data_IF_904417159611
#
_entry.id   IF_904417159611
#
_cell.length_a   1.000
_cell.length_b   1.000
_cell.length_c   1.000
_cell.angle_alpha   90.00
_cell.angle_beta   90.00
_cell.angle_gamma   90.00
#
_symmetry.space_group_name_H-M   'P 1'
#
loop_
_entity.id
_entity.type
_entity.pdbx_description
1 polymer ?
#
# COMPACT_ATOMS: atom_id res chain seq x y z
N UNK A 1 -15.95 -2.45 2.33
CA UNK A 1 -15.95 -2.23 3.93
C UNK A 1 -15.60 -3.69 4.81
N UNK A 2 -14.62 -3.30 6.01
CA UNK A 2 -14.58 -4.52 6.88
C UNK A 2 -14.94 -3.51 8.17
N UNK A 3 -15.60 -4.29 9.35
CA UNK A 3 -15.33 -3.94 10.53
C UNK A 3 -15.53 -4.88 12.11
N UNK A 4 -15.52 -4.74 13.39
CA UNK A 4 -15.89 -5.19 14.02
C UNK A 4 -14.72 -6.40 13.68
N UNK A 5 -13.71 -6.33 14.05
CA UNK A 5 -12.26 -7.80 13.78
C UNK A 5 -12.65 -8.56 15.23
N UNK A 6 -12.49 -9.58 14.84
CA UNK A 6 -12.05 -10.73 16.03
C UNK A 6 -10.75 -10.96 15.72
N UNK A 7 -9.76 -10.28 15.29
CA UNK A 7 -8.49 -11.14 15.30
C UNK A 7 -7.99 -9.22 14.93
N UNK A 8 -6.85 -9.07 15.51
CA UNK A 8 -5.31 -7.92 15.44
C UNK A 8 -4.13 -8.59 14.94
N UNK A 9 -3.71 -8.68 14.18
CA UNK A 9 -2.06 -9.14 14.14
C UNK A 9 -1.90 -7.96 13.97
N UNK A 10 -0.22 -7.63 14.82
CA UNK A 10 0.51 -6.56 14.73
C UNK A 10 1.86 -6.54 15.35
N UNK A 11 2.86 -5.90 14.02
CA UNK A 11 4.37 -5.83 14.37
C UNK A 11 4.94 -4.84 14.90
N UNK A 12 5.36 -4.97 16.01
CA UNK A 12 5.94 -3.91 16.50
C UNK A 12 7.41 -4.47 17.59
N UNK A 13 8.53 -3.51 17.39
CA UNK A 13 9.93 -3.56 18.51
C UNK A 13 10.13 -5.35 17.72
N UNK A 14 10.30 -5.91 16.42
CA UNK A 14 10.69 -6.85 16.31
C UNK A 14 9.79 -8.00 16.54
N UNK A 15 8.63 -8.04 17.23
CA UNK A 15 7.80 -9.38 17.48
C UNK A 15 6.78 -8.87 16.61
N UNK A 16 6.08 -9.93 16.50
CA UNK A 16 4.54 -10.38 15.88
C UNK A 16 3.83 -10.33 17.18
N UNK A 17 2.51 -9.64 16.90
CA UNK A 17 1.48 -10.21 17.99
C UNK A 17 -0.07 -10.87 17.56
N UNK A 18 -0.85 -11.03 17.83
CA UNK A 18 -2.11 -11.95 17.43
C UNK A 18 -2.80 -11.49 18.82
N UNK A 19 -4.00 -10.74 18.33
CA UNK A 19 -4.84 -10.68 19.63
C UNK A 19 -6.40 -10.58 18.88
N UNK A 20 -6.83 -11.59 20.10
CA UNK A 20 -8.02 -12.32 20.19
C UNK A 20 -9.03 -11.74 21.02
N UNK A 21 -9.56 -11.06 20.03
CA UNK A 21 -10.49 -9.65 20.72
C UNK A 21 -12.08 -10.31 21.18
N UNK A 22 -12.67 -11.87 20.55
CA UNK A 22 -13.57 -12.16 20.83
C UNK A 22 -13.48 -13.27 22.17
N UNK A 23 -12.48 -13.92 22.90
CA UNK A 23 -11.75 -14.45 23.99
C UNK A 23 -11.05 -13.98 24.98
N UNK A 24 -11.61 -12.91 25.86
CA UNK A 24 -11.20 -12.13 26.78
C UNK A 24 -9.13 -11.47 26.49
N UNK A 25 -9.35 -11.52 25.57
CA UNK A 25 -7.72 -10.89 25.31
C UNK A 25 -7.10 -11.44 24.84
N UNK A 26 -6.83 -13.46 24.62
CA UNK A 26 -6.22 -13.84 24.45
C UNK A 26 -4.87 -13.46 23.40
N UNK A 27 -3.65 -13.60 23.87
CA UNK A 27 -2.68 -13.23 22.75
C UNK A 27 -1.91 -14.07 22.59
N UNK A 28 -0.97 -13.65 21.53
CA UNK A 28 0.18 -14.75 21.13
C UNK A 28 0.78 -13.74 20.55
N UNK A 29 2.48 -13.98 20.97
CA UNK A 29 3.93 -13.08 20.67
C UNK A 29 4.42 -14.51 19.78
N UNK A 30 4.94 -14.27 18.48
CA UNK A 30 6.12 -14.85 17.57
C UNK A 30 7.32 -13.59 17.37
N UNK A 31 8.32 -13.80 17.58
CA UNK A 31 9.64 -13.47 17.11
C UNK A 31 10.06 -13.19 15.39
N UNK A 32 9.03 -13.83 14.94
CA UNK A 32 8.86 -14.41 13.62
C UNK A 32 7.52 -13.72 13.25
N UNK A 33 7.62 -12.55 12.39
CA UNK A 33 6.61 -12.12 12.09
C UNK A 33 6.08 -12.55 10.63
N UNK A 34 6.75 -13.10 9.31
CA UNK A 34 6.82 -13.68 8.60
C UNK A 34 6.02 -14.99 8.39
N UNK A 35 6.35 -15.65 8.83
CA UNK A 35 6.21 -17.41 9.59
C UNK A 35 4.53 -17.01 10.77
N UNK A 36 4.48 -15.91 11.25
CA UNK A 36 3.11 -15.63 12.24
C UNK A 36 2.12 -15.14 11.11
N UNK A 37 2.43 -14.52 9.77
CA UNK A 37 1.70 -14.24 9.25
C UNK A 37 1.18 -15.18 8.54
N UNK A 38 2.21 -15.83 7.93
CA UNK A 38 1.85 -16.94 6.83
C UNK A 38 0.75 -18.02 7.85
N UNK A 39 0.97 -18.36 9.23
CA UNK A 39 0.27 -19.14 9.55
C UNK A 39 -1.16 -18.68 10.08
N UNK A 40 -1.53 -17.74 10.12
CA UNK A 40 -2.59 -17.03 10.50
C UNK A 40 -3.33 -16.46 9.14
N UNK A 41 -3.01 -16.34 8.36
CA UNK A 41 -3.64 -16.57 6.80
C UNK A 41 -4.12 -18.05 6.65
N UNK A 42 -3.18 -18.92 6.92
CA UNK A 42 -3.72 -20.41 6.51
C UNK A 42 -5.06 -20.98 7.54
N UNK A 43 -4.43 -20.50 9.03
CA UNK A 43 -5.82 -20.81 10.07
C UNK A 43 -6.74 -19.95 9.72
N UNK A 44 -6.92 -18.95 8.48
CA UNK A 44 -7.98 -17.97 8.27
C UNK A 44 -9.06 -18.28 7.08
N UNK A 45 -8.33 -19.23 6.44
CA UNK A 45 -9.20 -19.28 4.94
C UNK A 45 -10.04 -20.70 5.26
N UNK A 46 -11.08 -20.22 4.19
CA UNK A 46 -12.28 -21.05 4.70
C UNK A 46 -12.83 -21.49 2.68
N UNK A 47 -13.60 -22.37 2.25
CA UNK A 47 -13.98 -22.73 0.97
C UNK A 47 -15.18 -21.73 0.98
N UNK A 48 -14.75 -21.20 -0.42
CA UNK A 48 -15.89 -19.86 -0.82
C UNK A 48 -16.21 -20.16 -1.75
N UNK A 49 -16.58 -21.50 -2.41
CA UNK A 49 -17.36 -21.65 -3.68
C UNK A 49 -18.26 -20.89 -4.20
N UNK A 50 -18.71 -21.01 -3.54
CA UNK A 50 -20.38 -20.04 -4.01
C UNK A 50 -20.04 -18.78 -3.18
N UNK A 51 -18.66 -17.75 -3.33
CA UNK A 51 -19.11 -16.90 -3.03
C UNK A 51 -18.22 -16.19 -4.17
N UNK A 52 -18.65 -15.47 -5.25
CA UNK A 52 -18.07 -14.89 -6.04
C UNK A 52 -17.63 -13.64 -6.10
N UNK A 53 -17.88 -12.90 -4.91
CA UNK A 53 -17.05 -11.29 -4.40
C UNK A 53 -15.77 -11.99 -3.40
N UNK A 54 -14.56 -10.83 -3.65
CA UNK A 54 -13.42 -10.96 -2.81
C UNK A 54 -14.08 -10.94 -1.25
N UNK A 55 -13.57 -12.02 -0.21
CA UNK A 55 -14.09 -12.06 0.98
C UNK A 55 -12.46 -11.83 1.35
N UNK A 56 -11.80 -10.59 1.77
CA UNK A 56 -11.03 -10.38 2.94
C UNK A 56 -10.93 -10.53 4.17
N UNK A 57 -10.00 -11.58 4.60
CA UNK A 57 -9.81 -12.71 5.86
C UNK A 57 -8.11 -11.56 6.81
N UNK A 58 -7.99 -11.01 5.97
CA UNK A 58 -6.69 -10.05 6.81
C UNK A 58 -6.95 -8.79 5.97
N UNK A 59 -6.81 -7.53 6.78
CA UNK A 59 -7.00 -5.85 5.85
C UNK A 59 -6.15 -5.30 6.28
N UNK A 60 -5.33 -4.46 5.75
CA UNK A 60 -4.40 -3.10 6.47
C UNK A 60 -3.41 -2.61 5.83
N UNK A 61 -2.13 -2.65 6.54
CA UNK A 61 -0.97 -2.48 6.59
C UNK A 61 0.04 -2.95 6.81
N UNK A 62 1.35 -2.94 5.38
CA UNK A 62 2.42 -3.52 6.02
C UNK A 62 3.69 -2.38 5.78
N UNK A 63 3.94 -1.49 6.71
CA UNK A 63 4.52 -0.29 6.49
C UNK A 63 6.21 -0.98 6.26
N UNK A 64 7.08 0.53 5.41
CA UNK A 64 8.23 0.07 5.19
C UNK A 64 8.95 -0.72 6.14
N UNK A 65 9.47 -0.54 7.20
CA UNK A 65 10.33 -1.64 8.63
C UNK A 65 9.85 -2.93 8.36
N UNK A 66 8.90 -3.36 7.62
CA UNK A 66 8.14 -4.77 7.03
C UNK A 66 9.95 -5.84 6.21
N UNK A 67 10.66 -4.57 6.18
CA UNK A 67 11.83 -5.27 4.96
C UNK A 67 12.65 -5.88 5.52
N UNK A 68 12.98 -5.44 6.85
CA UNK A 68 13.93 -6.34 7.79
C UNK A 68 13.79 -7.44 8.20
N UNK A 69 12.43 -7.99 7.70
CA UNK A 69 12.14 -9.50 7.98
C UNK A 69 11.86 -10.07 6.87
N UNK A 70 11.96 -9.42 5.76
CA UNK A 70 11.96 -10.10 4.19
C UNK A 70 13.25 -9.62 3.93
N UNK A 71 14.29 -9.01 3.91
CA UNK A 71 15.34 -8.67 3.28
C UNK A 71 16.59 -8.40 4.54
N UNK A 72 17.93 -8.94 4.40
CA UNK A 72 19.22 -8.64 4.93
C UNK A 72 19.33 -7.04 5.13
N UNK A 73 18.40 -6.68 5.66
CA UNK A 73 18.74 -5.07 5.94
C UNK A 73 18.29 -4.24 7.18
N UNK A 74 19.45 -3.31 7.63
CA UNK A 74 19.35 -3.23 9.33
C UNK A 74 18.71 -1.61 8.86
N UNK A 75 17.46 -1.20 9.49
CA UNK A 75 16.86 -0.11 9.80
C UNK A 75 17.61 0.39 10.84
N UNK A 76 18.08 1.39 11.37
CA UNK A 76 18.92 2.13 12.13
C UNK A 76 17.64 3.85 12.44
N UNK A 77 17.30 4.33 11.62
CA UNK A 77 16.56 5.33 11.73
C UNK A 77 15.47 6.02 12.46
N UNK A 78 15.54 6.63 13.14
CA UNK A 78 14.50 6.92 14.30
C UNK A 78 13.34 6.83 13.92
N UNK A 79 12.50 6.18 14.70
CA UNK A 79 11.06 6.44 14.09
C UNK A 79 10.40 7.10 15.40
N UNK A 80 9.78 8.04 14.71
CA UNK A 80 9.17 9.42 16.01
C UNK A 80 7.58 9.24 15.54
N UNK A 81 7.38 8.56 15.14
CA UNK A 81 5.40 8.95 14.79
C UNK A 81 5.29 7.35 15.78
N UNK A 82 6.06 6.63 16.31
CA UNK A 82 5.47 5.39 17.18
C UNK A 82 4.15 4.81 16.85
N UNK A 83 4.20 4.18 15.35
CA UNK A 83 3.03 2.95 14.94
C UNK A 83 3.88 1.58 14.34
N UNK A 84 2.79 0.96 14.98
CA UNK A 84 3.36 -0.59 14.48
C UNK A 84 3.91 -0.46 13.32
N UNK A 85 5.25 -1.61 13.22
CA UNK A 85 5.39 -1.76 11.39
C UNK A 85 4.44 -2.38 10.43
N UNK A 86 3.31 -3.09 11.17
CA UNK A 86 2.40 -3.68 10.42
C UNK A 86 0.66 -3.54 11.25
N UNK A 87 0.01 -3.60 10.58
CA UNK A 87 -1.23 -4.00 11.64
C UNK A 87 -1.86 -4.42 10.65
N UNK A 88 -2.26 -5.52 10.49
CA UNK A 88 -3.65 -6.36 9.70
C UNK A 88 -4.77 -6.90 10.97
N UNK A 89 -5.76 -6.62 10.68
CA UNK A 89 -6.98 -7.05 11.25
C UNK A 89 -7.84 -7.90 10.58
N UNK A 90 -8.50 -9.24 11.00
CA UNK A 90 -9.61 -9.91 10.38
C UNK A 90 -11.20 -9.69 10.81
N UNK A 91 -11.79 -8.93 9.75
CA UNK A 91 -12.97 -8.15 10.11
C UNK A 91 -14.29 -9.73 9.69
N UNK A 92 -14.48 -9.03 10.99
CA UNK A 92 -16.01 -10.54 11.23
C UNK A 92 -17.32 -10.35 9.95
N UNK A 93 -17.16 -8.84 10.17
CA UNK A 93 -17.98 -8.14 8.75
C UNK A 93 -17.70 -7.49 7.42
N UNK A 94 -18.09 -7.99 6.47
CA UNK A 94 -17.38 -7.52 5.01
C UNK A 94 -18.43 -7.10 4.46
N UNK A 95 -18.31 -6.29 3.89
CA UNK A 95 -19.46 -5.51 2.93
C UNK A 95 -18.66 -5.19 1.89
N UNK A 96 -19.22 -5.56 0.56
CA UNK A 96 -19.13 -5.45 -0.99
C UNK A 96 -19.89 -4.32 -1.77
N UNK A 97 -19.41 -3.28 -2.41
CA UNK A 97 -20.54 -2.67 -3.02
C UNK A 97 -20.02 -2.87 -3.82
N UNK A 98 -20.70 -3.27 -5.01
CA UNK A 98 -20.40 -3.98 -6.77
C UNK A 98 -21.05 -2.96 -7.51
N UNK A 99 -20.51 -1.54 -7.96
CA UNK A 99 -21.26 -0.62 -8.65
C UNK A 99 -21.37 -1.15 -9.82
N UNK A 100 -21.27 -2.21 -10.58
CA UNK A 100 -21.49 -2.94 -11.87
C UNK A 100 -22.63 -3.29 -12.33
N UNK A 101 -22.83 -4.37 -10.69
CA UNK A 101 -23.80 -5.12 -10.81
C UNK A 101 -24.83 -4.39 -9.60
N UNK A 102 -24.61 -2.97 -9.62
CA UNK A 102 -25.67 -1.99 -8.37
C UNK A 102 -26.08 -3.32 -7.33
N UNK A 103 -24.98 -3.82 -6.85
CA UNK A 103 -25.62 -4.78 -5.04
C UNK A 103 -24.38 -4.41 -4.54
N UNK A 104 -25.11 -5.06 -3.12
CA UNK A 104 -24.54 -4.65 -2.04
C UNK A 104 -24.50 -5.94 -1.17
N UNK A 105 -23.09 -6.28 -1.21
CA UNK A 105 -23.06 -8.15 -0.46
C UNK A 105 -22.83 -7.56 0.65
N UNK A 106 -23.33 -7.99 2.14
CA UNK A 106 -23.27 -8.29 3.34
C UNK A 106 -22.83 -9.46 4.04
N UNK A 107 -21.35 -9.86 4.54
CA UNK A 107 -21.30 -10.69 4.33
C UNK A 107 -20.27 -11.39 6.17
N UNK A 108 -20.65 -12.37 6.43
CA UNK A 108 -19.42 -12.83 7.88
C UNK A 108 -19.46 -13.89 7.84
N UNK A 109 -18.48 -14.37 8.16
CA UNK A 109 -17.50 -15.68 8.82
C UNK A 109 -17.90 -16.50 9.97
N UNK A 110 -18.42 -17.63 10.13
CA UNK A 110 -18.46 -18.27 11.99
C UNK A 110 -17.34 -18.90 11.59
N UNK A 111 -16.70 -18.24 12.78
CA UNK A 111 -14.71 -19.86 12.56
C UNK A 111 -15.13 -20.35 14.26
N UNK A 112 -14.96 -21.83 13.49
CA UNK A 112 -14.99 -22.76 14.65
C UNK A 112 -14.12 -22.56 15.85
N UNK A 113 -14.31 -21.96 16.69
CA UNK A 113 -13.77 -22.11 18.22
C UNK A 113 -13.65 -23.19 18.69
N UNK A 114 -12.32 -24.24 19.55
CA UNK A 114 -12.94 -25.05 20.62
C UNK A 114 -14.55 -24.60 21.67
N UNK A 115 -15.17 -25.53 21.70
CA UNK A 115 -16.40 -25.70 22.42
C UNK A 115 -17.81 -24.55 21.60
N UNK A 116 -17.42 -24.11 20.70
CA UNK A 116 -18.43 -23.57 20.39
C UNK A 116 -19.63 -23.90 19.47
N UNK A 117 -21.08 -24.08 19.95
CA UNK A 117 -22.34 -24.70 20.18
C UNK A 117 -22.29 -24.16 18.37
N UNK A 118 -22.24 -24.55 17.13
CA UNK A 118 -22.69 -24.57 15.83
C UNK A 118 -23.73 -23.80 15.66
N UNK A 119 -24.90 -24.14 15.89
CA UNK A 119 -26.42 -23.54 16.02
C UNK A 119 -26.19 -22.36 16.41
N UNK A 120 -25.88 -22.35 17.87
CA UNK A 120 -26.06 -20.39 18.39
C UNK A 120 -24.66 -19.92 17.34
N UNK A 121 -23.67 -20.34 17.28
CA UNK A 121 -22.73 -19.58 16.31
C UNK A 121 -23.36 -18.77 15.03
N UNK A 122 -24.42 -19.97 14.37
CA UNK A 122 -24.79 -19.79 12.72
C UNK A 122 -25.93 -18.42 12.94
N UNK A 123 -26.59 -18.59 14.51
CA UNK A 123 -28.27 -18.00 15.08
C UNK A 123 -27.51 -16.36 15.08
N UNK A 124 -26.66 -16.27 15.95
CA UNK A 124 -25.43 -14.99 16.48
C UNK A 124 -25.25 -14.58 14.68
N UNK A 125 -24.61 -15.23 14.31
CA UNK A 125 -23.90 -14.44 12.81
C UNK A 125 -25.31 -14.06 12.19
N UNK A 126 -26.59 -14.88 11.71
CA UNK A 126 -27.76 -14.24 11.28
C UNK A 126 -28.13 -12.82 11.96
N UNK A 127 -27.84 -12.85 12.82
CA UNK A 127 -28.64 -11.58 13.72
C UNK A 127 -27.47 -10.45 13.44
N UNK A 128 -26.39 -10.73 13.35
CA UNK A 128 -25.89 -9.82 13.32
C UNK A 128 -25.21 -8.87 11.83
N UNK A 129 -25.87 -10.02 10.62
CA UNK A 129 -26.18 -9.90 9.25
C UNK A 129 -27.07 -9.06 9.42
N UNK A 130 -28.58 -9.02 9.74
CA UNK A 130 -29.94 -8.48 9.87
C UNK A 130 -29.57 -7.33 10.80
N UNK A 131 -28.77 -6.89 11.22
CA UNK A 131 -29.11 -5.89 12.15
C UNK A 131 -27.65 -4.75 10.94
N UNK A 132 -27.02 -5.32 10.79
CA UNK A 132 -25.66 -4.28 9.78
C UNK A 132 -26.72 -4.50 8.62
N UNK A 133 -27.58 -5.10 8.03
CA UNK A 133 -28.20 -4.78 6.48
C UNK A 133 -29.70 -3.49 6.86
N UNK A 134 -29.86 -3.62 7.81
CA UNK A 134 -31.02 -2.75 8.67
C UNK A 134 -30.00 -1.16 8.54
N UNK A 135 -28.89 -1.15 9.55
CA UNK A 135 -28.24 0.23 9.68
C UNK A 135 -28.07 0.40 8.19
N UNK A 136 -27.42 0.21 7.23
CA UNK A 136 -27.19 0.36 5.68
C UNK A 136 -28.95 1.06 5.32
N UNK A 137 -30.20 0.60 5.30
CA UNK A 137 -31.02 1.09 5.24
C UNK A 137 -31.65 2.66 6.17
N UNK A 138 -30.91 2.89 7.02
CA UNK A 138 -31.11 3.89 7.84
C UNK A 138 -30.22 5.38 6.88
N UNK A 139 -31.36 6.66 7.70
CA UNK A 139 -31.23 7.49 7.02
C UNK A 139 -29.41 8.15 7.66
N UNK A 140 -28.58 8.89 6.61
CA UNK A 140 -27.43 9.45 7.12
C UNK A 140 -27.66 10.19 8.14
N UNK A 141 -27.38 10.30 9.56
CA UNK A 141 -27.18 11.58 10.30
C UNK A 141 -26.24 12.40 9.71
N UNK A 142 -26.69 13.91 9.73
CA UNK A 142 -25.93 15.06 9.26
C UNK A 142 -24.62 15.07 10.45
N UNK A 143 -23.77 14.68 10.62
CA UNK A 143 -22.90 15.22 11.18
C UNK A 143 -22.60 16.76 11.29
N UNK A 144 -22.41 17.57 11.86
CA UNK A 144 -21.95 18.99 11.73
C UNK A 144 -20.76 18.75 10.98
N UNK A 145 -20.73 19.86 10.24
CA UNK A 145 -19.28 20.47 9.05
C UNK A 145 -17.98 20.69 9.84
N UNK A 146 -17.45 19.59 10.77
CA UNK A 146 -16.10 20.46 11.21
C UNK A 146 -15.12 21.28 9.63
N UNK A 147 -14.59 22.13 9.74
CA UNK A 147 -14.20 22.94 9.13
C UNK A 147 -12.81 23.09 9.97
N UNK A 148 -11.66 22.98 9.02
CA UNK A 148 -10.17 23.15 9.64
C UNK A 148 -10.37 25.07 9.30
N UNK A 149 -9.95 25.03 10.84
CA UNK A 149 -10.49 26.67 11.31
C UNK A 149 -9.22 27.78 10.60
N UNK A 150 -7.88 26.70 10.24
CA UNK A 150 -6.64 27.80 10.19
C UNK A 150 -5.82 26.83 8.94
N UNK A 151 -5.54 27.50 8.38
CA UNK A 151 -4.48 27.35 7.44
C UNK A 151 -3.30 25.96 7.72
N UNK A 152 -3.55 25.21 6.83
CA UNK A 152 -2.48 24.03 7.45
C UNK A 152 -0.49 24.46 6.85
N UNK A 153 -0.47 24.48 8.17
CA UNK A 153 1.29 25.36 8.08
C UNK A 153 1.97 23.38 7.93
N UNK A 154 2.48 23.44 7.16
CA UNK A 154 3.51 21.63 6.80
C UNK A 154 5.11 21.92 7.11
N UNK A 155 5.47 21.14 8.57
CA UNK A 155 7.03 21.37 8.63
C UNK A 155 7.37 20.52 7.84
N UNK A 156 8.99 20.35 7.07
CA UNK A 156 9.45 19.34 6.87
C UNK A 156 10.63 19.14 8.18
N UNK A 157 10.85 17.35 7.52
CA UNK A 157 11.57 17.13 8.64
C UNK A 157 13.57 17.16 8.42
N UNK A 158 13.49 18.27 6.76
CA UNK A 158 14.70 18.88 6.49
C UNK A 158 14.28 20.42 5.97
N UNK A 159 15.67 21.09 6.10
CA UNK A 159 15.91 22.22 5.89
C UNK A 159 16.23 21.94 4.19
N UNK A 160 15.78 23.19 2.91
CA UNK A 160 15.77 22.60 1.65
C UNK A 160 17.49 22.85 1.53
N UNK A 161 18.91 23.06 2.01
CA UNK A 161 19.66 22.82 2.20
C UNK A 161 20.12 21.55 2.30
N UNK A 162 19.91 20.86 3.18
CA UNK A 162 19.93 19.56 4.11
C UNK A 162 19.08 18.51 3.07
N UNK A 163 18.24 18.83 2.17
CA UNK A 163 17.48 17.53 1.32
C UNK A 163 18.58 17.57 -0.15
N UNK A 164 19.04 19.02 -0.52
CA UNK A 164 19.86 19.25 -1.27
C UNK A 164 21.26 18.30 -1.31
N UNK A 165 21.19 18.30 -0.16
CA UNK A 165 22.91 17.62 0.16
C UNK A 165 23.11 15.75 -0.25
N UNK A 166 21.28 15.66 0.50
CA UNK A 166 21.06 14.14 0.16
C UNK A 166 20.85 13.89 -1.23
N UNK A 167 20.53 15.01 -2.01
CA UNK A 167 20.51 14.67 -3.31
C UNK A 167 21.59 14.29 -4.16
N UNK A 168 22.51 15.53 -3.76
CA UNK A 168 23.94 15.16 -4.16
C UNK A 168 24.89 14.34 -3.50
N UNK A 169 24.36 13.44 -2.42
CA UNK A 169 24.98 12.56 -2.28
C UNK A 169 24.88 11.22 -3.09
N UNK A 170 23.05 11.14 -2.89
CA UNK A 170 22.73 9.98 -4.09
C UNK A 170 23.00 10.03 -5.65
N UNK A 171 23.67 11.27 -6.31
CA UNK A 171 24.04 11.27 -7.15
C UNK A 171 25.71 11.06 -7.27
N UNK A 172 26.20 10.90 -6.06
CA UNK A 172 27.76 10.37 -5.97
C UNK A 172 27.75 8.76 -6.11
N UNK A 173 26.28 7.99 -5.30
CA UNK A 173 26.41 6.41 -5.41
C UNK A 173 26.02 6.53 -6.59
N UNK A 174 25.55 6.81 -7.80
CA UNK A 174 24.90 6.72 -9.06
C UNK A 174 26.42 6.59 -9.63
N UNK A 175 27.24 8.06 -10.03
CA UNK A 175 28.01 7.95 -10.44
C UNK A 175 29.29 6.82 -10.04
N UNK A 176 29.37 6.50 -9.19
CA UNK A 176 30.44 5.15 -8.63
C UNK A 176 29.70 3.77 -8.71
N UNK A 177 28.86 3.78 -9.68
CA UNK A 177 27.91 2.36 -10.17
C UNK A 177 27.45 1.74 -9.37
N UNK A 178 26.97 2.53 -7.58
CA UNK A 178 26.12 1.24 -6.59
C UNK A 178 25.00 1.05 -7.28
N UNK A 179 24.17 2.33 -7.81
CA UNK A 179 22.77 2.37 -8.35
C UNK A 179 22.78 2.73 -9.43
N UNK A 180 21.67 2.19 -9.69
CA UNK A 180 21.13 3.71 -11.32
C UNK A 180 20.27 4.30 -10.87
N UNK A 181 19.07 4.03 -9.40
CA UNK A 181 18.09 5.28 -9.00
C UNK A 181 18.18 4.65 -7.87
N UNK A 182 18.04 6.05 -6.93
CA UNK A 182 17.21 6.02 -5.23
C UNK A 182 15.95 6.82 -5.36
N UNK A 183 15.22 6.44 -4.76
CA UNK A 183 14.18 7.70 -3.88
C UNK A 183 13.98 7.72 -2.87
N UNK A 184 14.78 9.32 -2.94
CA UNK A 184 14.88 9.84 -1.18
C UNK A 184 13.65 10.55 -1.13
N UNK A 185 13.19 10.66 0.12
CA UNK A 185 11.84 11.35 0.50
C UNK A 185 12.20 11.81 1.98
N UNK A 186 11.13 13.08 2.52
CA UNK A 186 11.23 13.61 3.52
C UNK A 186 9.75 14.03 3.85
N UNK A 187 9.57 13.86 4.93
CA UNK A 187 7.68 14.40 5.62
C UNK A 187 7.64 15.08 6.17
N UNK A 188 6.60 15.34 6.24
CA UNK A 188 6.01 16.79 6.71
C UNK A 188 4.71 16.62 7.88
N UNK A 189 4.47 17.54 8.71
CA UNK A 189 3.64 17.21 10.05
C UNK A 189 2.87 18.49 9.90
N UNK A 190 1.83 18.78 10.45
CA UNK A 190 0.74 19.83 10.65
C UNK A 190 -0.25 18.98 11.73
N UNK A 191 -0.39 20.21 12.08
CA UNK A 191 -1.73 20.22 13.13
C UNK A 191 -3.09 19.94 12.02
N UNK A 192 -3.73 18.51 12.82
CA UNK A 192 -4.98 18.40 12.53
C UNK A 192 -6.32 17.64 13.09
N UNK A 193 -6.92 18.61 13.29
CA UNK A 193 -8.19 18.00 14.37
C UNK A 193 -9.41 17.42 13.81
N UNK A 194 -9.28 16.98 12.69
CA UNK A 194 -10.32 16.28 12.22
C UNK A 194 -9.99 14.64 12.22
N UNK A 195 -10.86 13.92 12.00
CA UNK A 195 -10.76 12.38 11.91
C UNK A 195 -9.83 12.50 10.42
N UNK A 196 -9.65 11.04 10.21
CA UNK A 196 -9.12 10.29 8.84
C UNK A 196 -9.85 10.59 8.10
N UNK A 197 -10.98 9.86 8.60
CA UNK A 197 -12.41 9.88 7.36
C UNK A 197 -12.33 11.26 6.43
N UNK A 198 -12.29 12.30 7.37
CA UNK A 198 -12.56 13.47 6.38
C UNK A 198 -11.32 13.98 5.59
N UNK A 199 -10.12 13.56 5.87
CA UNK A 199 -8.90 13.47 5.16
C UNK A 199 -9.49 12.58 3.70
N UNK A 200 -9.70 11.54 3.97
CA UNK A 200 -10.07 10.20 3.09
C UNK A 200 -10.80 10.88 1.81
N UNK A 201 -12.10 11.36 2.89
CA UNK A 201 -13.32 12.28 1.60
C UNK A 201 -12.86 13.24 1.08
N UNK A 202 -11.72 14.26 1.37
CA UNK A 202 -10.89 15.34 0.69
C UNK A 202 -10.26 14.52 -0.49
N UNK A 203 -9.04 13.89 -0.39
CA UNK A 203 -8.69 12.64 -1.30
C UNK A 203 -9.32 12.09 -2.21
N UNK A 204 -10.29 11.02 -1.81
CA UNK A 204 -11.29 10.96 -3.10
C UNK A 204 -12.02 11.71 -4.26
N UNK A 205 -12.39 12.60 -3.31
CA UNK A 205 -12.47 13.93 -4.43
C UNK A 205 -11.50 14.57 -5.11
N UNK A 206 -10.57 14.77 -4.53
CA UNK A 206 -9.30 15.73 -5.06
C UNK A 206 -8.48 14.84 -6.45
N UNK A 207 -8.53 13.25 -6.01
CA UNK A 207 -7.38 12.53 -6.64
C UNK A 207 -7.81 11.27 -6.63
N UNK A 208 -9.17 10.90 -7.30
CA UNK A 208 -9.89 9.43 -7.46
C UNK A 208 -8.83 8.71 -7.83
N UNK A 209 -7.99 7.45 -7.78
CA UNK A 209 -6.86 6.58 -7.95
C UNK A 209 -7.36 5.65 -7.56
N UNK A 210 -6.97 4.19 -8.25
CA UNK A 210 -7.81 3.05 -8.18
C UNK A 210 -7.78 2.30 -6.97
N UNK A 211 -7.24 2.80 -6.11
CA UNK A 211 -6.54 2.07 -4.73
C UNK A 211 -7.03 3.52 -4.26
N UNK A 212 -8.33 3.32 -3.59
CA UNK A 212 -8.80 4.18 -2.53
C UNK A 212 -9.06 3.47 -1.55
N UNK A 213 -8.05 4.22 0.17
CA UNK A 213 -7.79 3.27 1.47
C UNK A 213 -8.07 4.30 2.49
N UNK A 214 -8.94 3.74 3.30
CA UNK A 214 -9.02 4.02 4.77
C UNK A 214 -9.23 3.13 5.83
N UNK A 215 -8.24 3.06 6.57
CA UNK A 215 -7.88 2.35 7.62
C UNK A 215 -8.14 3.32 9.36
N UNK A 216 -8.97 2.81 10.00
CA UNK A 216 -9.23 3.25 11.13
C UNK A 216 -9.00 2.43 12.04
N UNK A 217 -7.65 2.61 13.28
CA UNK A 217 -7.27 1.95 14.36
C UNK A 217 -7.46 2.81 15.18
N UNK A 218 -7.37 1.61 16.79
CA UNK A 218 -7.99 2.62 18.11
C UNK A 218 -7.25 4.60 17.83
N UNK A 219 -5.86 4.20 17.88
CA UNK A 219 -4.87 5.04 17.79
C UNK A 219 -4.49 6.23 16.74
N UNK A 220 -5.04 5.69 15.96
CA UNK A 220 -4.25 6.53 14.10
C UNK A 220 -5.05 6.16 12.96
N UNK A 221 -5.28 6.90 11.96
CA UNK A 221 -6.37 6.36 11.24
C UNK A 221 -5.19 6.97 9.48
N UNK A 222 -5.59 6.08 8.59
CA UNK A 222 -4.50 5.98 7.60
C UNK A 222 -4.99 5.95 6.38
N UNK A 223 -4.97 6.92 5.35
CA UNK A 223 -5.31 7.06 4.28
C UNK A 223 -4.54 7.07 2.84
N UNK A 224 -4.85 6.93 1.73
CA UNK A 224 -4.64 6.78 0.51
C UNK A 224 -5.21 6.56 -0.49
N UNK A 225 -4.70 7.59 -1.55
CA UNK A 225 -5.42 7.85 -2.70
C UNK A 225 -4.31 6.80 -3.64
N UNK A 226 -3.38 5.63 -3.64
CA UNK A 226 -2.47 5.60 -4.24
C UNK A 226 -2.71 5.11 -5.86
N UNK A 227 -2.03 5.03 -6.85
CA UNK A 227 -2.17 4.92 -8.06
C UNK A 227 -2.00 4.05 -8.95
N UNK A 228 -0.73 3.06 -7.90
CA UNK A 228 0.04 2.00 -8.11
C UNK A 228 -0.13 0.98 -7.33
N UNK A 229 -0.82 -0.54 -8.08
CA UNK A 229 -0.27 -1.75 -7.63
C UNK A 229 1.01 -2.03 -7.34
N UNK A 230 1.09 -2.63 -5.78
CA UNK A 230 2.19 -3.36 -5.43
C UNK A 230 2.50 -4.97 -5.96
N UNK A 231 1.65 -5.83 -5.51
CA UNK A 231 1.63 -6.93 -6.34
C UNK A 231 0.06 -7.63 -5.71
N UNK A 232 -0.39 -8.18 -6.85
CA UNK A 232 -1.74 -8.94 -6.54
C UNK A 232 -1.27 -10.21 -7.65
N UNK A 233 -1.94 -10.98 -6.57
CA UNK A 233 -1.97 -12.40 -6.35
C UNK A 233 -3.19 -13.17 -6.36
N UNK A 234 -3.99 -13.36 -8.14
CA UNK A 234 -5.22 -13.94 -8.31
C UNK A 234 -5.51 -14.85 -9.30
N UNK A 235 -6.05 -15.94 -8.63
CA UNK A 235 -6.11 -17.36 -8.97
C UNK A 235 -4.46 -18.23 -9.76
N UNK A 236 -3.84 -17.93 -8.51
CA UNK A 236 -2.86 -18.48 -8.75
C UNK A 236 -1.64 -17.42 -9.77
N UNK A 237 -2.24 -16.09 -10.12
CA UNK A 237 -1.12 -15.18 -10.80
C UNK A 237 -0.47 -14.29 -10.56
N UNK A 238 0.52 -14.12 -10.52
CA UNK A 238 0.95 -12.79 -9.89
C UNK A 238 1.49 -12.16 -10.71
N UNK A 239 0.89 -10.51 -10.60
CA UNK A 239 0.68 -9.51 -11.14
C UNK A 239 1.66 -7.96 -10.32
N UNK A 240 2.70 -7.85 -11.18
CA UNK A 240 3.39 -6.11 -10.74
C UNK A 240 3.18 -5.22 -11.81
N UNK A 241 2.57 -4.01 -11.97
CA UNK A 241 2.20 -2.84 -13.02
C UNK A 241 2.85 -1.56 -12.39
N UNK A 242 4.49 -2.18 -13.05
CA UNK A 242 5.28 -0.88 -12.88
C UNK A 242 4.74 0.48 -13.49
N UNK A 243 4.55 1.73 -13.13
CA UNK A 243 4.47 3.25 -13.23
C UNK A 243 5.35 3.82 -13.36
N UNK A 244 5.86 4.51 -14.69
CA UNK A 244 6.86 5.87 -14.43
C UNK A 244 6.97 6.30 -15.61
N UNK A 245 7.45 7.56 -16.00
CA UNK A 245 7.22 8.69 -16.89
C UNK A 245 5.95 9.41 -17.07
N UNK A 246 5.67 10.63 -17.00
CA UNK A 246 5.23 11.71 -16.38
C UNK A 246 4.51 12.67 -17.47
N UNK A 247 3.46 13.18 -17.89
CA UNK A 247 3.00 14.46 -18.33
C UNK A 247 1.76 14.70 -18.16
N UNK A 248 1.33 15.81 -17.83
CA UNK A 248 0.14 16.62 -17.38
C UNK A 248 -0.74 16.29 -18.90
N UNK A 249 -1.93 16.47 -18.55
CA UNK A 249 -2.71 16.22 -19.13
C UNK A 249 -3.16 17.34 -20.05
N UNK A 250 -3.62 17.29 -21.47
CA UNK A 250 -3.31 18.57 -22.22
C UNK A 250 -5.00 18.82 -21.93
N UNK A 251 -5.06 19.91 -22.60
CA UNK A 251 -6.63 20.46 -22.70
C UNK A 251 -7.43 20.25 -22.88
N UNK A 252 -7.47 19.45 -24.10
CA UNK A 252 -8.20 18.70 -25.16
C UNK A 252 -7.38 17.43 -25.61
N UNK A 253 -8.23 16.37 -26.40
CA UNK A 253 -8.08 15.17 -26.75
C UNK A 253 -6.49 15.10 -27.58
N UNK A 254 -6.28 16.26 -28.57
CA UNK A 254 -5.34 16.23 -29.61
C UNK A 254 -4.08 16.89 -28.79
N UNK A 255 -4.22 17.81 -28.38
CA UNK A 255 -2.94 18.21 -27.18
C UNK A 255 -2.49 16.67 -25.95
N UNK A 256 -3.44 15.96 -25.68
CA UNK A 256 -3.20 14.88 -25.46
C UNK A 256 -2.76 13.77 -25.88
N UNK A 257 -3.06 13.61 -26.74
CA UNK A 257 -2.13 12.99 -27.61
C UNK A 257 -0.85 13.56 -28.24
N UNK A 258 -0.67 14.88 -28.27
CA UNK A 258 0.39 15.11 -28.51
C UNK A 258 1.54 15.17 -27.48
N UNK A 259 0.90 14.91 -25.93
CA UNK A 259 1.69 14.87 -24.93
C UNK A 259 2.07 13.49 -24.85
N UNK A 260 1.27 12.31 -25.63
CA UNK A 260 1.22 11.30 -25.18
C UNK A 260 2.78 10.39 -25.81
N UNK A 261 2.74 10.98 -27.52
CA UNK A 261 3.67 11.12 -28.25
C UNK A 261 4.82 11.66 -27.56
N UNK A 262 5.20 12.66 -27.58
CA UNK A 262 6.09 13.61 -26.64
C UNK A 262 6.90 12.42 -25.69
N UNK A 263 6.10 11.39 -24.84
CA UNK A 263 6.11 11.22 -23.78
C UNK A 263 6.99 9.83 -24.03
N UNK A 264 6.51 8.98 -25.01
CA UNK A 264 6.54 7.83 -25.56
C UNK A 264 7.96 8.31 -26.29
N UNK A 265 8.57 9.32 -26.72
CA UNK A 265 9.80 9.39 -27.12
C UNK A 265 10.81 10.21 -26.72
N UNK A 266 10.57 10.53 -24.94
CA UNK A 266 11.05 10.67 -24.55
C UNK A 266 12.11 9.46 -23.92
N UNK A 267 13.93 9.36 -24.21
CA UNK A 267 14.91 8.44 -24.37
C UNK A 267 14.68 8.25 -22.54
N UNK A 268 14.70 9.51 -22.10
CA UNK A 268 15.04 9.46 -20.25
C UNK A 268 13.63 8.31 -19.63
N UNK A 269 12.68 9.18 -20.04
CA UNK A 269 11.23 8.25 -19.75
C UNK A 269 11.25 6.62 -19.92
N UNK A 270 11.73 6.55 -21.18
CA UNK A 270 11.69 5.51 -21.21
C UNK A 270 13.38 4.16 -20.86
N UNK A 271 13.89 4.74 -21.28
CA UNK A 271 14.76 4.31 -20.07
C UNK A 271 14.89 4.05 -18.71
N UNK A 272 14.00 5.11 -17.55
CA UNK A 272 13.48 4.71 -16.24
C UNK A 272 12.51 3.87 -16.27
N UNK A 273 11.81 3.85 -17.22
CA UNK A 273 10.44 2.82 -17.54
C UNK A 273 10.93 1.50 -17.69
N UNK A 274 12.07 1.47 -18.48
CA UNK A 274 12.65 0.25 -18.77
C UNK A 274 13.66 -0.69 -17.56
N UNK A 275 14.17 0.42 -17.41
CA UNK A 275 14.86 -0.16 -15.80
C UNK A 275 13.52 -0.45 -14.55
N UNK A 276 12.46 0.18 -14.45
CA UNK A 276 11.59 -0.45 -13.72
C UNK A 276 10.93 -1.87 -14.08
N UNK A 277 10.53 -1.56 -15.67
CA UNK A 277 9.50 -2.76 -15.69
C UNK A 277 11.13 -4.07 -15.72
N UNK A 278 12.05 -4.09 -15.63
CA UNK A 278 12.95 -5.21 -15.60
C UNK A 278 12.71 -5.93 -13.92
N UNK A 279 13.40 -4.94 -13.04
CA UNK A 279 13.17 -4.69 -11.87
C UNK A 279 11.65 -5.75 -11.15
N UNK A 280 10.55 -5.22 -12.52
CA UNK A 280 9.42 -5.92 -12.00
C UNK A 280 9.37 -7.39 -12.45
N UNK A 281 9.92 -7.70 -13.59
CA UNK A 281 10.16 -9.02 -14.43
C UNK A 281 11.15 -9.79 -13.28
N UNK A 282 11.98 -9.19 -12.83
CA UNK A 282 13.07 -10.19 -11.43
C UNK A 282 12.15 -10.35 -10.37
N UNK A 283 11.31 -9.46 -9.66
CA UNK A 283 10.40 -9.66 -8.74
C UNK A 283 8.97 -10.83 -8.43
N UNK A 284 8.73 -10.35 -10.17
CA UNK A 284 7.63 -11.60 -10.06
C UNK A 284 8.21 -13.03 -11.06
N UNK A 285 9.62 -13.25 -11.50
CA UNK A 285 10.71 -14.05 -11.11
C UNK A 285 10.72 -15.03 -10.05
N UNK A 286 11.14 -14.15 -9.03
CA UNK A 286 11.39 -15.27 -7.88
C UNK A 286 10.43 -15.85 -6.91
N UNK A 287 9.06 -15.74 -7.93
CA UNK A 287 8.25 -16.86 -7.12
C UNK A 287 7.27 -17.15 -8.49
N UNK A 288 7.48 -17.38 -9.56
CA UNK A 288 6.75 -17.75 -10.66
C UNK A 288 7.29 -19.32 -11.31
N UNK A 289 6.60 -19.66 -11.54
CA UNK A 289 6.68 -20.91 -12.30
C UNK A 289 7.98 -20.89 -13.77
N UNK A 290 9.02 -21.66 -13.95
CA UNK A 290 9.94 -21.41 -14.33
C UNK A 290 9.10 -21.38 -16.16
N UNK A 291 9.76 -20.09 -16.76
CA UNK A 291 9.26 -19.33 -18.06
C UNK A 291 7.71 -19.24 -18.10
N UNK A 292 7.35 -18.58 -16.53
CA UNK A 292 5.90 -18.43 -17.19
C UNK A 292 5.71 -16.67 -16.78
N UNK A 293 6.71 -16.05 -16.83
CA UNK A 293 7.08 -14.98 -16.82
C UNK A 293 6.47 -13.94 -17.99
N UNK A 294 6.03 -13.26 -18.13
CA UNK A 294 4.95 -12.25 -19.78
C UNK A 294 5.15 -10.76 -19.09
N UNK A 295 5.73 -10.16 -20.28
CA UNK A 295 4.90 -8.74 -19.90
C UNK A 295 3.67 -8.38 -21.06
N UNK A 296 2.71 -8.84 -20.39
CA UNK A 296 1.20 -8.42 -21.27
C UNK A 296 0.93 -7.40 -22.03
N UNK A 297 1.49 -6.36 -21.13
CA UNK A 297 1.12 -4.82 -21.41
C UNK A 297 2.77 -4.35 -21.48
N UNK A 298 2.95 -3.51 -22.49
CA UNK A 298 4.58 -3.15 -22.64
C UNK A 298 4.61 -1.62 -23.14
N UNK A 299 4.91 -0.40 -22.41
CA UNK A 299 5.07 0.95 -22.49
C UNK A 299 3.80 1.84 -23.01
N UNK A 300 2.20 1.00 -22.64
CA UNK A 300 0.97 1.90 -22.90
C UNK A 300 1.09 3.04 -22.18
N UNK A 301 0.32 3.91 -22.76
CA UNK A 301 -0.19 5.23 -22.12
C UNK A 301 -1.59 5.15 -21.37
N UNK A 302 -1.88 5.80 -19.88
CA UNK A 302 -2.65 5.40 -19.22
C UNK A 302 -2.67 6.72 -19.09
N UNK A 303 -4.17 7.05 -19.11
CA UNK A 303 -4.66 9.31 -18.86
C UNK A 303 -5.58 8.65 -17.32
N UNK A 304 -4.89 9.50 -16.50
CA UNK A 304 -5.50 9.77 -15.50
C UNK A 304 -6.30 11.22 -15.39
N UNK A 305 -6.79 11.41 -14.49
CA UNK A 305 -7.97 12.70 -13.99
C UNK A 305 -6.43 14.08 -14.79
N UNK A 306 -5.20 13.93 -14.07
CA UNK A 306 -4.48 15.20 -13.88
C UNK A 306 -3.46 14.97 -15.06
N UNK A 307 -2.85 13.53 -15.11
CA UNK A 307 -1.77 13.28 -15.62
C UNK A 307 -1.93 12.15 -16.26
N UNK A 308 -0.60 11.74 -17.41
CA UNK A 308 -0.73 10.42 -17.81
C UNK A 308 0.79 9.76 -17.67
N UNK A 309 0.29 8.24 -17.61
CA UNK A 309 1.83 7.54 -17.51
C UNK A 309 2.02 6.67 -18.31
N UNK A 310 3.07 6.17 -18.49
CA UNK A 310 3.76 4.74 -19.29
C UNK A 310 3.66 3.86 -18.22
N UNK A 311 2.80 3.13 -18.33
CA UNK A 311 2.69 1.59 -17.79
C UNK A 311 2.67 0.36 -18.65
N UNK A 312 3.76 -0.36 -17.58
CA UNK A 312 3.60 -1.90 -18.39
C UNK A 312 2.87 -3.33 -17.11
N UNK A 313 3.01 -4.22 -17.67
CA UNK A 313 1.99 -5.66 -17.04
C UNK A 313 2.80 -6.80 -16.83
N UNK A 314 3.61 -6.72 -15.78
CA UNK A 314 4.13 -8.27 -15.58
C UNK A 314 3.38 -9.03 -14.65
N UNK A 315 3.72 -10.16 -15.80
CA UNK A 315 2.32 -11.26 -14.80
C UNK A 315 3.40 -12.89 -15.05
N UNK A 316 2.86 -13.62 -14.21
CA UNK A 316 3.84 -15.26 -14.02
C UNK A 316 2.10 -15.97 -12.96
N UNK A 317 2.89 -17.47 -13.26
CA UNK A 317 1.98 -18.41 -13.24
C UNK A 317 2.71 -18.34 -11.53
N UNK A 318 2.06 -18.31 -10.46
CA UNK A 318 3.16 -19.14 -9.07
C UNK A 318 2.88 -20.23 -9.12
N UNK A 319 4.41 -20.28 -8.73
CA UNK A 319 5.28 -21.69 -8.36
C UNK A 319 4.17 -22.14 -6.91
N UNK A 320 3.99 -23.39 -7.39
CA UNK A 320 3.33 -24.25 -5.52
C UNK A 320 3.78 -24.21 -4.63
N UNK A 321 5.23 -24.09 -4.43
CA UNK A 321 5.92 -24.24 -3.01
C UNK A 321 5.68 -22.66 -2.44
N UNK A 322 5.21 -21.50 -3.29
CA UNK A 322 5.05 -20.22 -2.99
C UNK A 322 3.26 -20.01 -2.11
N UNK A 323 3.28 -18.82 -1.85
CA UNK A 323 2.10 -18.41 -1.00
C UNK A 323 1.90 -17.30 -1.53
N UNK A 324 0.83 -16.50 -1.28
CA UNK A 324 1.02 -14.48 -1.21
C UNK A 324 1.88 -13.96 -0.40
N UNK A 325 1.99 -14.43 0.52
CA UNK A 325 3.23 -13.67 1.41
C UNK A 325 4.21 -13.82 0.65
N UNK A 326 4.58 -14.95 0.06
CA UNK A 326 6.13 -14.72 -0.47
C UNK A 326 6.23 -14.00 -2.02
N UNK A 327 4.91 -13.90 -2.55
CA UNK A 327 4.47 -13.11 -3.65
C UNK A 327 4.83 -11.76 -3.05
N UNK A 328 4.49 -11.24 -2.07
CA UNK A 328 4.51 -10.05 -1.33
C UNK A 328 5.76 -9.83 -1.25
N UNK A 329 6.34 -10.44 -0.85
CA UNK A 329 7.36 -10.12 -0.01
C UNK A 329 8.69 -10.43 -1.60
N UNK A 330 8.36 -10.76 -2.81
CA UNK A 330 9.41 -10.45 -3.54
C UNK A 330 9.17 -9.42 -4.46
N UNK A 331 7.93 -8.61 -4.30
CA UNK A 331 7.65 -7.26 -4.38
C UNK A 331 7.78 -6.17 -3.45
N UNK A 332 8.14 -6.31 -2.52
CA UNK A 332 8.04 -5.43 -1.67
C UNK A 332 9.90 -5.08 -1.28
N UNK A 333 10.13 -3.35 -1.29
CA UNK A 333 8.72 -2.39 -1.60
C UNK A 333 8.74 -2.24 -3.19
N UNK A 334 8.05 -1.71 -3.52
CA UNK A 334 8.34 -1.03 -4.78
C UNK A 334 9.43 -0.22 -5.43
N UNK A 335 10.17 -0.76 -6.75
CA UNK A 335 11.12 -0.35 -7.20
C UNK A 335 10.70 1.09 -7.50
N UNK A 336 9.33 1.78 -7.51
CA UNK A 336 9.35 3.35 -7.89
C UNK A 336 8.99 4.12 -6.97
N UNK A 337 9.41 3.27 -5.67
CA UNK A 337 9.60 3.70 -3.98
C UNK A 337 10.76 3.70 -3.16
N UNK A 338 11.95 2.86 -4.28
CA UNK A 338 13.13 2.76 -3.63
C UNK A 338 14.36 2.75 -4.50
N UNK A 339 14.60 2.17 -5.58
CA UNK A 339 15.09 2.57 -6.42
C UNK A 339 16.14 1.00 -6.98
N UNK A 340 16.87 1.10 -7.86
CA UNK A 340 17.47 0.01 -8.79
C UNK A 340 18.95 -0.51 -8.61
N UNK A 341 19.88 -1.11 -8.08
CA UNK A 341 19.38 -2.55 -7.75
C UNK A 341 18.71 -2.12 -6.22
N UNK A 342 17.26 -3.04 -6.22
CA UNK A 342 16.62 -2.67 -5.22
C UNK A 342 17.34 -2.80 -3.60
N UNK A 343 18.24 -3.90 -2.87
CA UNK A 343 18.42 -3.91 -2.12
C UNK A 343 19.48 -2.81 -1.98
N UNK A 344 20.44 -2.24 -2.39
CA UNK A 344 21.71 -1.13 -2.75
C UNK A 344 20.65 -0.16 -2.16
N UNK A 345 20.14 0.09 -3.10
CA UNK A 345 19.04 1.69 -2.98
C UNK A 345 18.08 2.07 -1.70
N UNK A 346 17.83 0.65 -1.08
CA UNK A 346 17.40 0.60 0.50
C UNK A 346 18.06 0.74 1.26
N UNK A 347 19.93 0.02 1.23
CA UNK A 347 20.77 0.76 2.14
C UNK A 347 21.27 2.30 2.04
N UNK A 348 21.32 2.49 0.89
CA UNK A 348 21.56 4.28 0.34
C UNK A 348 20.42 5.17 1.37
N UNK A 349 19.07 4.61 1.04
CA UNK A 349 17.97 5.03 2.14
C UNK A 349 18.26 5.26 3.16
N UNK A 350 18.74 4.29 4.05
CA UNK A 350 19.20 4.23 5.47
C UNK A 350 20.25 4.79 5.98
N UNK A 351 21.09 5.60 4.76
CA UNK A 351 22.38 5.85 5.53
C UNK A 351 22.12 7.58 4.41
N UNK A 352 21.00 7.60 3.95
CA UNK A 352 20.63 9.21 3.52
C UNK A 352 19.85 9.74 4.42
N UNK A 353 18.64 8.83 4.65
CA UNK A 353 17.56 10.01 5.47
C UNK A 353 17.93 9.73 6.58
N UNK A 354 16.95 10.61 7.80
CA UNK A 354 17.50 10.89 9.15
C UNK A 354 16.34 9.82 9.47
N UNK A 355 14.81 9.40 9.62
CA UNK A 355 14.14 9.26 9.79
C UNK A 355 13.38 7.89 9.08
N UNK A 356 13.03 7.00 9.63
CA UNK A 356 12.27 5.74 9.52
C UNK A 356 10.96 6.17 8.89
N UNK A 357 11.03 5.32 7.44
CA UNK A 357 9.95 5.42 6.28
C UNK A 357 8.79 5.32 7.11
N UNK A 358 8.45 4.46 8.08
CA UNK A 358 7.33 4.03 8.81
C UNK A 358 6.14 3.56 7.65
N UNK A 359 4.80 3.97 7.55
CA UNK A 359 3.66 3.80 7.17
C UNK A 359 4.49 4.00 5.02
N UNK A 360 4.88 4.76 4.90
CA UNK A 360 5.21 5.53 3.83
C UNK A 360 6.50 4.38 2.65
N UNK A 361 5.92 3.47 1.57
CA UNK A 361 6.66 3.36 0.71
C UNK A 361 6.61 1.90 1.33
N UNK A 362 5.58 1.35 2.01
CA UNK A 362 4.92 0.05 2.21
C UNK A 362 3.93 -0.57 1.30
N UNK A 363 2.91 -1.03 1.82
CA UNK A 363 1.98 -1.35 0.98
C UNK A 363 0.91 -1.79 2.14
N UNK A 364 -0.61 -1.14 1.59
CA UNK A 364 -1.83 -1.30 2.07
C UNK A 364 -2.76 -2.30 1.24
N UNK A 365 -3.71 -2.79 2.17
CA UNK A 365 -4.62 -4.47 1.06
C UNK A 365 -4.96 -5.30 1.61
N UNK A 366 -5.16 -6.54 1.46
CA UNK A 366 -5.81 -7.57 2.10
C UNK A 366 -5.24 -9.11 1.48
N UNK A 367 -5.56 -9.74 2.43
CA UNK A 367 -5.77 -11.29 1.83
C UNK A 367 -7.03 -11.51 1.73
N UNK A 368 -6.91 -12.65 0.66
CA UNK A 368 -8.64 -13.43 0.44
C UNK A 368 -8.85 -14.75 0.98
N UNK A 369 -9.43 -15.43 1.38
CA UNK A 369 -9.83 -15.99 1.88
C UNK A 369 -9.82 -17.98 1.17
N UNK A 370 -9.52 -17.66 -0.16
CA UNK A 370 -8.44 -18.37 -1.19
C UNK A 370 -7.50 -17.75 -1.20
N UNK A 371 -6.51 -17.77 -0.40
CA UNK A 371 -5.46 -17.52 -0.82
C UNK A 371 -5.09 -16.46 -2.07
N UNK A 372 -5.84 -15.67 -2.80
CA UNK A 372 -5.52 -14.18 -3.23
C UNK A 372 -5.35 -13.35 -2.50
N UNK A 373 -4.65 -12.40 -3.06
CA UNK A 373 -4.16 -11.27 -2.09
C UNK A 373 -4.17 -9.91 -3.29
N UNK A 374 -4.61 -8.49 -3.10
CA UNK A 374 -4.26 -7.58 -3.32
C UNK A 374 -3.71 -6.00 -2.92
N UNK A 375 -2.77 -5.60 -3.29
CA UNK A 375 -2.03 -4.52 -2.19
C UNK A 375 -1.59 -3.32 -3.38
N UNK A 376 -1.99 -1.99 -2.70
CA UNK A 376 -1.41 -1.12 -3.14
C UNK A 376 0.02 -0.73 -2.73
N UNK A 377 1.00 0.71 -3.19
CA UNK A 377 1.99 1.13 -2.73
C UNK A 377 0.99 1.85 -1.65
N UNK A 378 2.11 2.01 -0.43
CA UNK A 378 1.47 3.46 0.58
C UNK A 378 2.33 4.82 0.06
N UNK A 379 1.67 5.00 -0.88
CA UNK A 379 2.35 6.79 -1.40
C UNK A 379 0.75 7.41 -1.35
N UNK A 380 0.83 8.62 -1.73
CA UNK A 380 -0.01 9.89 -1.68
C UNK A 380 -1.31 9.35 -0.39
N UNK A 381 -0.20 9.23 0.59
CA UNK A 381 -0.62 8.37 2.05
C UNK A 381 -0.63 9.57 2.42
N UNK A 382 -1.70 9.89 3.83
CA UNK A 382 -1.59 10.22 4.80
C UNK A 382 -1.68 9.46 6.20
N UNK A 383 -0.86 10.22 7.48
CA UNK A 383 -0.97 9.08 8.66
C UNK A 383 -1.68 10.15 10.04
N UNK A 384 -3.20 9.93 10.30
CA UNK A 384 -3.82 11.14 11.49
C UNK A 384 -3.68 10.39 12.76
N UNK A 385 -2.68 11.24 13.64
CA UNK A 385 -2.45 10.60 15.22
C UNK A 385 -2.09 11.66 15.71
N UNK A 386 -2.56 11.65 17.22
CA UNK A 386 -2.21 12.52 18.19
C UNK A 386 -2.64 14.26 18.09
N UNK A 387 -3.70 14.60 17.05
CA UNK A 387 -4.15 15.82 16.37
C UNK A 387 -3.05 16.38 15.32
N UNK A 388 -2.21 15.35 14.85
CA UNK A 388 -1.60 15.62 13.67
C UNK A 388 -1.55 14.78 12.36
N UNK A 389 -1.48 15.73 11.11
CA UNK A 389 -1.33 14.82 9.68
C UNK A 389 0.55 14.92 9.84
N UNK A 390 0.48 13.43 9.69
CA UNK A 390 1.89 12.92 8.99
C UNK A 390 1.47 12.86 7.32
N UNK A 391 2.38 13.56 6.36
CA UNK A 391 2.38 13.10 4.65
C UNK A 391 4.17 13.10 4.44
N UNK A 392 4.41 11.56 3.64
CA UNK A 392 5.47 11.72 3.22
C UNK A 392 5.54 11.65 1.83
N UNK A 393 6.75 12.54 1.01
CA UNK A 393 6.69 11.90 -0.33
C UNK A 393 8.70 11.91 -0.82
N UNK A 394 8.69 11.63 -2.03
CA UNK A 394 9.99 11.27 -2.02
C UNK A 394 10.28 11.62 -4.12
N UNK A 395 11.34 11.52 -4.20
CA UNK A 395 11.80 12.00 -5.47
C UNK A 395 13.02 11.00 -6.11
N UNK A 396 12.37 10.25 -7.25
CA UNK A 396 13.58 9.65 -8.09
C UNK A 396 14.69 10.43 -8.42
N UNK A 397 16.31 9.88 -8.00
CA UNK A 397 17.31 10.45 -8.23
C UNK A 397 17.95 9.23 -9.09
N UNK A 398 18.32 10.11 -10.64
CA UNK A 398 18.83 9.43 -11.40
C UNK A 398 20.25 10.54 -12.29
N UNK A 399 21.12 9.70 -12.75
CA UNK A 399 22.29 10.23 -13.27
C UNK A 399 21.44 11.73 -13.56
N UNK A 400 20.97 11.89 -14.50
CA UNK A 400 20.54 13.38 -15.27
C UNK A 400 19.51 13.78 -14.61
N UNK A 401 18.98 13.25 -13.37
CA UNK A 401 17.91 14.72 -12.32
C UNK A 401 19.24 15.85 -12.02
N UNK A 402 18.58 16.62 -12.15
CA UNK A 402 19.12 18.19 -11.52
C UNK A 402 18.23 18.28 -10.61
N UNK A 403 19.08 19.07 -9.67
CA UNK A 403 18.82 19.34 -8.28
C UNK A 403 17.41 19.95 -7.65
N UNK A 404 17.27 21.15 -8.83
CA UNK A 404 16.04 21.69 -8.46
C UNK A 404 15.01 20.91 -9.69
N UNK A 405 14.93 20.29 -10.10
CA UNK A 405 13.67 19.46 -10.36
C UNK A 405 13.35 18.21 -9.68
N UNK A 406 14.33 18.07 -8.43
CA UNK A 406 13.71 17.01 -7.84
C UNK A 406 12.88 17.74 -6.32
N UNK A 407 12.23 18.62 -6.41
CA UNK A 407 10.82 18.88 -5.85
C UNK A 407 9.34 18.42 -5.57
N UNK A 408 9.69 17.66 -4.19
CA UNK A 408 8.65 16.46 -4.32
C UNK A 408 7.08 17.60 -3.77
N UNK A 409 7.08 18.62 -3.96
CA UNK A 409 6.18 20.04 -3.78
C UNK A 409 4.93 19.65 -5.26
N UNK A 410 5.76 19.30 -6.43
CA UNK A 410 4.56 18.87 -7.24
C UNK A 410 4.03 18.16 -7.32
N UNK A 411 3.64 17.04 -6.45
CA UNK A 411 2.86 15.83 -6.55
C UNK A 411 1.11 16.17 -5.54
N UNK A 412 1.49 17.61 -5.16
CA UNK A 412 0.08 17.60 -4.23
C UNK A 412 -0.63 18.48 -4.71
#
# INVERSE_FOLDING_TARGET
>A
LGCDPDIVWEVKNNKASITYLDNNYDYEISEKPIESLKNLIENSKFDKEEIEVPYPILVGYLGYPMIQYMEKIDLRNADNINIPDSVLIRPKIVTVFDNIKDSITVMTVVYPYKNKDVENAYENAQEILKIKVNQLKESLVQTKKNQIQSDLNFVSNYSKEEYFSIISQAKEYIKKGDIFQVVTSQRFETNYDLEAISLYRSLRRLNPSPYLVNLNFDNFGLVASSPELLVQLRKGKVTIRPIAGTRKRGKNANEDLELSKDLLEDQKELAEHLMLLDLGRNDVGRVAKNKSVKVTEKMIIEYYSHVMHIVSNVEGAIDEKYDAVDALKAGFPAGTVSGAPKIRAMEIIEELENLNRSFYAGCMGYFDANGDMDTCISLRSGLVKDKKLYVQAGGGVVYLSLIHISEPTRQF
#
